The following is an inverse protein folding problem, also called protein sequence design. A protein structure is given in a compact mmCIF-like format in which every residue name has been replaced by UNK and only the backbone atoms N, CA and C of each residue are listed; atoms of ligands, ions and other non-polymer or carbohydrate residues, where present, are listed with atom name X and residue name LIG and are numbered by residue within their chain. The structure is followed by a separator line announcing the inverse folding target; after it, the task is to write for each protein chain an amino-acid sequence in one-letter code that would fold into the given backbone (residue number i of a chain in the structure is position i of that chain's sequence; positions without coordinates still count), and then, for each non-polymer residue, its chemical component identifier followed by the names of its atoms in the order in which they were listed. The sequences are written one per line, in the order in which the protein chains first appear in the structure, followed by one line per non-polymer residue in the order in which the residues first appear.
data_IF_371511951671
#
_entry.id   IF_371511951671
#
_cell.length_a   1.000
_cell.length_b   1.000
_cell.length_c   1.000
_cell.angle_alpha   90.00
_cell.angle_beta   90.00
_cell.angle_gamma   90.00
#
_symmetry.space_group_name_H-M   'P 1'
#
loop_
_entity.id
_entity.type
_entity.pdbx_description
1 polymer ?
#
# COMPACT_ATOMS: atom_id res chain seq x y z
N UNK A 1 -2.23 -43.19 15.78
CA UNK A 1 -1.96 -41.73 16.75
C UNK A 1 -2.24 -41.57 15.12
N UNK A 2 -2.99 -40.07 15.30
CA UNK A 2 -2.85 -39.43 13.82
C UNK A 2 -1.84 -38.43 13.55
N UNK A 3 -1.25 -39.02 12.61
CA UNK A 3 0.18 -37.77 12.43
C UNK A 3 -0.15 -36.23 12.15
N UNK A 4 -0.40 -35.43 12.92
CA UNK A 4 -0.88 -34.29 13.04
C UNK A 4 0.11 -33.38 11.39
N UNK A 5 1.23 -33.81 11.38
CA UNK A 5 1.96 -33.16 10.48
C UNK A 5 1.49 -33.56 8.96
N UNK A 6 1.25 -34.61 8.82
CA UNK A 6 0.37 -35.18 7.39
C UNK A 6 -1.27 -34.25 7.51
N UNK A 7 -1.61 -34.74 8.57
CA UNK A 7 -2.89 -33.69 8.54
C UNK A 7 -2.98 -31.83 8.22
N UNK A 8 -1.84 -31.68 8.63
CA UNK A 8 -1.01 -29.70 8.46
C UNK A 8 -1.20 -30.14 6.91
N UNK A 9 -0.35 -30.79 6.56
CA UNK A 9 0.07 -30.88 5.20
C UNK A 9 -1.06 -30.95 3.96
N UNK A 10 -2.47 -31.73 4.54
CA UNK A 10 -3.25 -32.17 3.34
C UNK A 10 -4.10 -30.76 3.65
N UNK A 11 -4.26 -30.07 4.35
CA UNK A 11 -5.41 -29.13 4.86
C UNK A 11 -4.68 -27.58 4.41
N UNK A 12 -3.77 -27.53 4.97
CA UNK A 12 -2.62 -26.35 4.37
C UNK A 12 -2.96 -26.43 2.40
N UNK A 13 -2.58 -26.99 1.73
CA UNK A 13 -2.65 -27.68 0.47
C UNK A 13 -4.28 -27.74 -0.03
N UNK A 14 -5.39 -27.82 0.89
CA UNK A 14 -6.68 -28.07 0.47
C UNK A 14 -6.88 -26.19 0.75
N UNK A 15 -6.47 -25.79 1.77
CA UNK A 15 -6.55 -24.52 2.07
C UNK A 15 -6.10 -23.31 0.73
N UNK A 16 -4.86 -23.48 0.05
CA UNK A 16 -4.59 -22.90 -0.69
C UNK A 16 -3.20 -22.09 -0.08
N UNK A 17 -3.21 -22.44 1.14
CA UNK A 17 -1.90 -21.50 2.35
C UNK A 17 -0.59 -22.01 1.94
N UNK A 18 0.26 -21.10 2.12
CA UNK A 18 1.75 -21.70 2.46
C UNK A 18 2.50 -21.69 3.64
N UNK A 19 3.01 -22.54 3.84
CA UNK A 19 3.47 -23.23 4.95
C UNK A 19 4.51 -22.20 5.86
N UNK A 20 4.07 -21.25 7.13
CA UNK A 20 5.00 -20.11 7.80
C UNK A 20 6.34 -20.73 7.90
N UNK A 21 7.13 -20.78 7.17
CA UNK A 21 8.77 -21.47 7.20
C UNK A 21 9.56 -20.47 7.91
N UNK A 22 9.27 -19.18 8.49
CA UNK A 22 9.67 -18.10 9.00
C UNK A 22 10.80 -18.99 10.12
N UNK A 23 11.70 -18.49 10.41
CA UNK A 23 12.51 -19.01 11.68
C UNK A 23 11.90 -18.43 13.12
N UNK A 24 11.10 -17.53 12.82
CA UNK A 24 10.21 -16.59 14.01
C UNK A 24 9.13 -17.15 14.09
N UNK A 25 8.74 -18.30 13.59
CA UNK A 25 7.68 -18.82 13.84
C UNK A 25 7.45 -20.27 15.16
N UNK A 26 7.44 -19.47 16.09
CA UNK A 26 7.44 -20.77 17.64
C UNK A 26 6.36 -21.55 17.55
N UNK A 27 5.00 -21.74 16.58
CA UNK A 27 4.04 -22.64 16.61
C UNK A 27 4.10 -23.21 16.42
N UNK A 28 3.89 -24.22 17.23
CA UNK A 28 3.68 -26.35 17.05
C UNK A 28 3.15 -26.56 15.91
N UNK A 29 3.01 -27.58 14.91
CA UNK A 29 1.96 -28.39 13.78
C UNK A 29 1.10 -28.19 14.24
N UNK A 30 0.69 -28.25 15.48
CA UNK A 30 -0.62 -28.31 16.12
C UNK A 30 -1.28 -27.23 16.30
N UNK A 31 -0.32 -26.38 16.91
CA UNK A 31 -1.00 -25.28 17.01
C UNK A 31 -1.39 -24.72 15.78
N UNK A 32 -0.07 -24.96 14.89
CA UNK A 32 -0.51 -23.89 13.40
C UNK A 32 -2.01 -24.92 13.05
N UNK A 33 -2.13 -26.22 12.69
CA UNK A 33 -3.44 -26.84 12.04
C UNK A 33 -4.98 -26.43 13.23
N UNK A 34 -4.32 -25.91 13.96
CA UNK A 34 -5.49 -25.18 14.86
C UNK A 34 -6.16 -24.31 14.33
N UNK A 35 -5.26 -23.15 14.08
CA UNK A 35 -5.20 -22.18 13.60
C UNK A 35 -6.16 -22.29 12.26
N UNK A 36 -4.87 -23.30 11.51
CA UNK A 36 -5.60 -23.02 10.06
C UNK A 36 -7.02 -23.87 9.78
N UNK A 37 -7.93 -24.35 10.66
CA UNK A 37 -8.88 -24.49 10.63
C UNK A 37 -9.82 -23.92 11.28
N UNK A 38 -9.53 -22.96 12.24
CA UNK A 38 -10.60 -21.77 12.94
C UNK A 38 -10.55 -20.68 11.82
N UNK A 39 -9.28 -20.70 11.51
CA UNK A 39 -9.25 -19.48 9.96
C UNK A 39 -10.63 -20.15 8.71
N UNK A 40 -10.34 -21.38 8.33
CA UNK A 40 -10.99 -21.96 7.42
C UNK A 40 -12.55 -22.20 7.86
N UNK A 41 -12.59 -21.90 8.91
CA UNK A 41 -14.28 -22.20 9.66
C UNK A 41 -14.85 -20.58 10.03
N UNK A 42 -14.02 -19.76 9.99
CA UNK A 42 -14.23 -18.63 9.81
C UNK A 42 -14.10 -17.77 8.25
N UNK A 43 -14.04 -18.06 7.65
CA UNK A 43 -14.37 -17.54 6.36
C UNK A 43 -15.34 -18.34 5.68
N UNK A 44 -15.52 -19.81 5.87
CA UNK A 44 -16.75 -20.75 6.15
C UNK A 44 -18.07 -19.80 6.53
N UNK A 45 -18.20 -19.28 7.77
CA UNK A 45 -18.82 -18.87 8.60
C UNK A 45 -19.31 -17.18 8.09
N UNK A 46 -18.31 -16.69 7.87
CA UNK A 46 -17.73 -15.60 7.75
C UNK A 46 -18.42 -14.64 8.99
N UNK A 47 -17.38 -15.79 10.40
CA UNK A 47 -17.55 -14.92 11.60
C UNK A 47 -15.90 -15.01 11.76
N UNK A 48 -15.10 -13.43 12.03
CA UNK A 48 -14.35 -12.99 11.67
C UNK A 48 -14.17 -12.47 13.47
N UNK A 49 -13.13 -12.61 14.14
CA UNK A 49 -12.64 -12.39 15.55
C UNK A 49 -12.88 -11.23 15.51
N UNK A 50 -12.37 -10.59 17.07
CA UNK A 50 -12.19 -8.88 17.58
C UNK A 50 -11.96 -7.83 16.32
N UNK A 51 -13.25 -7.10 16.13
CA UNK A 51 -12.63 -5.79 15.24
C UNK A 51 -11.84 -4.91 16.39
N UNK A 52 -10.99 -4.33 15.93
CA UNK A 52 -10.71 -2.81 16.51
C UNK A 52 -10.58 -1.56 15.66
N UNK A 53 -10.30 -0.72 16.28
CA UNK A 53 -10.39 0.87 15.59
C UNK A 53 -9.36 1.46 15.48
N UNK A 54 -8.52 1.72 14.41
CA UNK A 54 -7.03 3.00 14.60
C UNK A 54 -7.28 4.07 14.52
N UNK A 55 -7.50 4.83 15.11
CA UNK A 55 -6.94 6.37 15.40
C UNK A 55 -6.00 6.66 13.71
N UNK A 56 -6.64 7.56 12.81
CA UNK A 56 -6.20 8.21 11.74
C UNK A 56 -5.65 9.49 12.80
N UNK A 57 -4.45 10.37 13.25
CA UNK A 57 -4.28 10.86 14.00
C UNK A 57 -3.85 12.80 13.51
N UNK A 58 -3.77 12.11 12.18
CA UNK A 58 -3.40 13.26 10.94
C UNK A 58 -4.33 13.81 10.35
N UNK A 59 -4.96 14.64 10.00
CA UNK A 59 -5.66 15.27 9.12
C UNK A 59 -5.57 14.98 7.95
N UNK A 60 -6.62 13.72 7.47
CA UNK A 60 -6.42 13.35 6.06
C UNK A 60 -7.34 14.35 5.56
N UNK A 61 -7.12 14.74 4.16
CA UNK A 61 -7.90 15.53 2.99
C UNK A 61 -9.10 14.79 2.86
N UNK A 62 -10.03 15.37 2.49
CA UNK A 62 -11.03 14.90 1.78
C UNK A 62 -11.15 13.42 0.85
N UNK A 63 -9.69 13.46 0.50
CA UNK A 63 -9.84 12.37 -1.18
C UNK A 63 -8.77 11.54 -0.60
N UNK A 64 -8.77 11.11 0.73
CA UNK A 64 -7.78 10.03 0.49
C UNK A 64 -7.62 8.90 -0.10
N UNK A 65 -6.89 9.05 -0.65
CA UNK A 65 -6.14 7.57 -1.25
C UNK A 65 -5.22 6.89 -0.75
N UNK A 66 -5.43 5.57 -0.62
CA UNK A 66 -5.19 4.36 0.40
C UNK A 66 -4.96 2.99 -0.75
N UNK A 67 -4.30 2.42 0.57
CA UNK A 67 -3.81 0.79 -0.22
C UNK A 67 -3.68 0.14 1.03
N UNK A 68 -3.78 -1.19 0.63
CA UNK A 68 -3.30 -2.15 2.07
C UNK A 68 -2.87 -3.65 0.46
N UNK A 69 -1.47 -3.58 1.74
CA UNK A 69 -1.18 -4.87 1.39
C UNK A 69 -0.22 -5.61 1.77
N UNK A 70 0.08 -6.96 2.18
CA UNK A 70 0.69 -7.44 2.96
C UNK A 70 0.86 -7.04 4.34
N UNK A 71 -0.45 -6.84 4.95
CA UNK A 71 -0.56 -6.05 6.58
C UNK A 71 0.11 -4.92 6.07
N UNK A 72 0.54 -3.72 5.55
CA UNK A 72 0.53 -2.61 5.44
C UNK A 72 -0.42 -1.77 5.11
N UNK A 73 -1.18 -1.18 5.53
CA UNK A 73 -2.14 0.34 5.36
C UNK A 73 -1.20 1.27 4.81
N UNK A 74 -1.32 2.11 3.90
CA UNK A 74 -0.56 3.49 3.27
C UNK A 74 -1.93 3.64 3.02
N UNK A 75 -1.39 5.53 3.33
CA UNK A 75 -2.48 6.12 3.71
C UNK A 75 -2.06 7.54 3.16
N UNK A 76 -2.34 8.29 1.93
CA UNK A 76 -1.78 9.87 1.37
C UNK A 76 -2.09 10.33 2.75
N UNK A 77 -0.92 11.45 2.83
CA UNK A 77 -0.76 12.68 3.44
C UNK A 77 -0.35 13.92 2.29
N UNK A 78 -1.68 15.01 2.39
CA UNK A 78 -1.60 16.35 1.77
C UNK A 78 -0.63 17.14 2.51
N UNK A 79 0.70 17.73 1.59
CA UNK A 79 1.05 18.77 2.05
C UNK A 79 -0.17 20.48 2.14
N UNK A 80 -0.44 20.48 3.48
CA UNK A 80 -1.51 21.30 3.69
C UNK A 80 -0.89 22.41 4.77
N UNK A 81 0.11 22.87 4.06
CA UNK A 81 1.07 24.19 4.16
C UNK A 81 2.00 24.19 2.86
N UNK A 82 1.83 25.15 2.60
CA UNK A 82 3.22 26.05 1.66
C UNK A 82 4.56 25.29 2.16
N UNK A 83 5.19 24.72 1.42
CA UNK A 83 6.74 24.07 1.46
C UNK A 83 6.44 22.81 2.60
N UNK A 84 5.37 21.89 2.53
CA UNK A 84 5.17 20.75 3.00
C UNK A 84 5.46 20.14 1.60
N UNK A 85 6.11 19.33 1.46
CA UNK A 85 6.46 17.93 0.35
C UNK A 85 5.08 16.75 0.68
N UNK A 86 3.90 16.71 -0.41
CA UNK A 86 3.11 15.46 -0.09
C UNK A 86 3.48 14.45 0.09
N UNK A 87 3.20 13.25 1.29
CA UNK A 87 3.60 12.38 1.61
C UNK A 87 2.61 11.29 1.59
N UNK A 88 2.90 9.91 1.86
CA UNK A 88 2.45 8.72 2.39
C UNK A 88 2.93 8.32 3.58
N UNK A 89 1.52 8.23 4.52
CA UNK A 89 2.06 7.32 5.57
C UNK A 89 2.02 5.67 5.55
N UNK A 90 2.54 4.93 6.10
CA UNK A 90 2.41 3.52 6.05
C UNK A 90 2.42 3.26 7.69
N UNK A 91 1.20 1.88 8.03
CA UNK A 91 1.42 1.50 9.38
C UNK A 91 1.23 0.14 8.82
N UNK A 92 2.23 -0.68 9.64
CA UNK A 92 2.29 -2.37 9.78
C UNK A 92 1.11 -3.06 11.40
N UNK A 93 0.27 -3.09 10.13
CA UNK A 93 -1.16 -3.66 11.08
C UNK A 93 -0.99 -4.65 12.23
N UNK A 94 -0.43 -5.80 11.60
CA UNK A 94 0.27 -6.96 12.43
C UNK A 94 0.88 -6.46 13.47
N UNK A 95 1.55 -5.33 13.71
CA UNK A 95 2.73 -4.83 14.75
C UNK A 95 1.47 -3.99 15.88
N UNK A 96 1.15 -2.99 14.69
CA UNK A 96 0.16 -2.09 15.84
C UNK A 96 -1.24 -2.80 16.47
N UNK A 97 -1.77 -4.34 16.22
CA UNK A 97 -2.49 -4.94 16.80
C UNK A 97 -1.73 -5.45 18.25
N UNK A 98 -0.33 -6.19 17.84
CA UNK A 98 0.39 -6.75 19.18
C UNK A 98 0.61 -5.55 19.65
N UNK A 99 0.83 -4.33 19.54
CA UNK A 99 1.01 -3.36 20.46
C UNK A 99 -0.05 -3.03 21.17
N UNK A 100 -1.04 -3.08 21.03
CA UNK A 100 -2.74 -3.17 21.86
C UNK A 100 -3.09 -1.23 20.92
N UNK A 101 -2.80 -1.27 19.75
CA UNK A 101 -2.95 0.11 19.35
C UNK A 101 -4.43 -0.35 18.53
N UNK A 102 -5.20 0.38 19.08
CA UNK A 102 -6.60 0.73 18.79
C UNK A 102 -7.94 1.03 20.05
N UNK A 103 -9.13 1.12 19.75
CA UNK A 103 -10.06 1.44 20.64
C UNK A 103 -10.58 0.11 20.95
N UNK A 104 -10.36 -1.07 21.83
CA UNK A 104 -11.46 -1.74 22.75
C UNK A 104 -12.37 -0.63 23.80
N UNK A 105 -13.38 -0.18 23.24
CA UNK A 105 -14.37 0.12 24.23
C UNK A 105 -14.76 -0.57 26.14
N UNK A 106 -14.41 -1.91 25.35
CA UNK A 106 -14.45 -2.90 26.64
C UNK A 106 -13.04 -2.81 27.93
N UNK A 107 -11.88 -2.11 27.25
CA UNK A 107 -10.54 -2.21 28.25
C UNK A 107 -10.21 -1.60 29.21
N UNK A 108 -11.00 0.12 29.06
CA UNK A 108 -10.64 0.83 29.45
C UNK A 108 -8.90 1.63 29.86
N UNK A 109 -8.61 0.98 29.27
CA UNK A 109 -7.03 1.36 28.91
C UNK A 109 -6.45 2.20 27.70
N UNK A 110 -6.05 3.48 28.17
CA UNK A 110 -5.35 4.98 26.78
C UNK A 110 -4.88 3.96 25.90
N UNK A 111 -5.34 4.48 24.88
CA UNK A 111 -5.22 3.94 23.37
C UNK A 111 -3.67 3.82 23.05
N UNK A 112 -2.82 3.05 22.88
CA UNK A 112 -1.62 3.31 22.09
C UNK A 112 -1.53 3.77 20.77
N UNK A 113 -1.06 4.68 21.28
CA UNK A 113 -0.77 5.71 19.48
C UNK A 113 -0.25 4.69 18.05
N UNK A 114 -0.74 4.82 16.87
CA UNK A 114 0.32 4.05 16.10
C UNK A 114 1.18 4.65 15.89
N UNK A 115 2.50 4.14 15.33
CA UNK A 115 3.43 4.63 14.82
C UNK A 115 3.39 4.55 13.44
N UNK A 116 3.71 5.31 12.59
CA UNK A 116 3.27 5.76 10.94
C UNK A 116 4.39 6.16 10.65
N UNK A 117 5.39 5.10 10.04
CA UNK A 117 6.25 5.78 8.84
C UNK A 117 5.99 6.32 7.70
N UNK A 118 6.65 7.47 7.52
CA UNK A 118 6.79 8.79 6.56
C UNK A 118 7.22 8.50 5.21
N UNK A 119 7.03 8.19 3.85
CA UNK A 119 7.67 8.36 2.92
C UNK A 119 7.14 9.68 1.98
N UNK A 120 8.37 10.55 1.74
CA UNK A 120 7.79 11.91 1.41
C UNK A 120 8.29 11.88 -0.66
N UNK A 121 7.62 12.54 -0.98
CA UNK A 121 7.97 13.45 -2.62
C UNK A 121 8.85 14.11 -2.48
N UNK A 122 9.63 14.51 -4.02
CA UNK A 122 10.39 15.64 -3.47
C UNK A 122 9.29 16.73 -3.50
N UNK A 123 10.33 18.13 -3.32
CA UNK A 123 9.89 19.37 -3.08
C UNK A 123 9.29 19.58 -4.84
N UNK A 124 7.86 20.54 -4.82
CA UNK A 124 7.39 21.40 -5.87
C UNK A 124 6.92 19.50 -6.73
N UNK A 125 6.41 18.97 -6.01
CA UNK A 125 5.82 17.52 -6.45
C UNK A 125 4.87 16.84 -5.80
N UNK A 126 3.52 16.70 -6.20
CA UNK A 126 2.72 16.00 -6.10
C UNK A 126 2.03 14.91 -5.85
N UNK A 127 1.52 14.18 -5.72
CA UNK A 127 1.04 12.54 -5.20
C UNK A 127 -0.62 12.89 -5.65
N UNK A 128 -1.05 11.86 -7.00
CA UNK A 128 -1.74 11.48 -7.65
C UNK A 128 -2.54 10.14 -7.09
N UNK A 129 -1.67 9.32 -6.86
CA UNK A 129 -2.24 7.87 -6.56
C UNK A 129 -0.76 7.23 -6.28
N UNK A 130 -0.87 5.67 -5.53
CA UNK A 130 0.19 4.87 -5.31
C UNK A 130 0.07 3.60 -5.09
N UNK A 131 0.80 2.60 -5.19
CA UNK A 131 0.48 1.12 -5.37
C UNK A 131 1.28 0.66 -4.75
N UNK A 132 1.30 -0.53 -4.47
CA UNK A 132 2.23 -1.85 -3.11
C UNK A 132 2.73 -2.91 -3.43
N UNK A 133 3.37 -3.17 -3.43
CA UNK A 133 3.64 -4.68 -3.15
C UNK A 133 4.75 -4.55 -1.66
N UNK A 134 4.27 -4.89 -0.46
CA UNK A 134 5.18 -4.73 0.42
C UNK A 134 5.37 -5.99 0.89
N UNK A 135 5.07 -7.11 0.35
CA UNK A 135 5.45 -8.24 1.08
C UNK A 135 6.54 -8.90 -0.02
N UNK A 136 6.26 -8.99 -1.19
CA UNK A 136 7.09 -9.25 -2.12
C UNK A 136 8.14 -8.84 -2.29
N UNK A 137 8.44 -7.25 -2.00
CA UNK A 137 8.95 -6.26 -2.74
C UNK A 137 9.57 -5.21 -2.11
N UNK A 138 8.99 -4.73 -1.02
CA UNK A 138 9.30 -3.91 -0.25
C UNK A 138 9.10 -2.46 -1.00
N UNK A 139 8.04 -2.68 -1.77
CA UNK A 139 7.63 -1.57 -2.71
C UNK A 139 6.82 -1.27 -2.89
N UNK A 140 6.62 0.26 -2.66
CA UNK A 140 5.64 1.32 -3.02
C UNK A 140 6.14 2.49 -4.50
N UNK A 141 5.18 2.31 -5.39
CA UNK A 141 5.40 2.91 -6.97
C UNK A 141 4.47 4.74 -6.27
N UNK A 142 5.30 5.65 -6.26
CA UNK A 142 4.05 6.76 -6.66
C UNK A 142 3.76 7.09 -7.92
N UNK A 143 2.79 7.36 -8.06
CA UNK A 143 2.23 7.88 -9.19
C UNK A 143 2.16 9.63 -8.77
N UNK A 144 2.82 10.80 -9.41
CA UNK A 144 3.14 11.97 -9.29
C UNK A 144 2.99 12.79 -10.40
N UNK A 145 2.66 14.06 -10.10
CA UNK A 145 2.92 15.28 -11.07
C UNK A 145 3.62 16.04 -10.45
N UNK A 146 3.96 16.82 -11.68
CA UNK A 146 5.21 18.44 -11.52
C UNK A 146 4.81 19.41 -12.57
N UNK A 147 4.07 20.58 -12.11
CA UNK A 147 4.29 21.45 -12.93
C UNK A 147 5.43 22.19 -13.56
N UNK A 148 4.70 21.87 -15.07
CA UNK A 148 6.45 22.42 -15.44
C UNK A 148 6.19 24.05 -16.07
N UNK A 149 6.96 24.78 -15.48
CA UNK A 149 7.18 26.51 -15.58
C UNK A 149 7.04 26.53 -17.29
N UNK A 150 6.39 26.41 -18.30
CA UNK A 150 6.68 26.09 -19.42
C UNK A 150 5.82 27.63 -20.18
N UNK A 151 5.52 28.79 -19.77
CA UNK A 151 4.61 30.08 -20.45
C UNK A 151 3.42 30.21 -20.27
N UNK A 152 2.81 31.31 -20.08
CA UNK A 152 1.78 31.51 -18.82
C UNK A 152 0.79 31.00 -19.52
N UNK A 153 0.55 30.46 -20.73
CA UNK A 153 -0.64 30.01 -21.16
C UNK A 153 -0.93 28.74 -21.00
N UNK A 154 -0.39 27.89 -21.25
CA UNK A 154 -0.64 26.37 -21.29
C UNK A 154 0.19 26.13 -19.97
N UNK A 155 -0.31 25.43 -18.69
CA UNK A 155 0.20 24.73 -17.52
C UNK A 155 0.77 23.21 -17.97
N UNK A 156 1.71 22.76 -18.29
CA UNK A 156 2.65 21.27 -19.15
C UNK A 156 2.36 21.25 -17.55
N UNK A 157 2.08 19.40 -17.36
CA UNK A 157 2.46 18.47 -16.38
C UNK A 157 3.23 17.41 -16.78
N UNK A 158 4.05 17.21 -15.82
CA UNK A 158 4.97 16.04 -16.32
C UNK A 158 4.69 15.26 -14.85
N UNK A 159 4.01 13.93 -16.07
CA UNK A 159 3.25 12.47 -14.97
C UNK A 159 4.51 11.45 -15.09
N UNK A 160 5.13 10.82 -13.28
CA UNK A 160 6.22 10.36 -13.19
C UNK A 160 5.01 9.05 -12.10
N UNK A 161 6.26 7.95 -12.34
CA UNK A 161 6.23 6.72 -11.32
C UNK A 161 7.57 6.85 -10.59
N UNK A 162 7.51 7.44 -9.51
CA UNK A 162 8.83 6.95 -8.26
C UNK A 162 8.80 5.75 -7.80
N UNK A 163 9.89 5.45 -7.86
CA UNK A 163 9.57 3.22 -7.38
C UNK A 163 10.43 3.62 -6.08
N UNK A 164 10.11 3.25 -5.28
CA UNK A 164 10.59 3.43 -3.72
C UNK A 164 10.70 1.92 -3.10
N UNK A 165 11.45 1.89 -1.80
CA UNK A 165 11.30 1.16 -1.27
C UNK A 165 10.65 1.76 -0.06
N UNK A 166 9.41 0.67 0.46
CA UNK A 166 8.64 1.54 1.21
C UNK A 166 9.14 1.25 2.83
N UNK A 167 9.83 0.73 3.26
CA UNK A 167 10.88 0.13 4.21
C UNK A 167 11.94 1.89 4.38
N UNK A 168 12.33 2.38 3.47
CA UNK A 168 13.67 3.25 3.80
C UNK A 168 12.94 4.38 3.03
N UNK A 169 12.18 4.72 1.85
CA UNK A 169 11.23 5.32 0.87
C UNK A 169 12.43 5.98 0.24
N UNK A 170 13.82 5.29 -0.35
CA UNK A 170 14.70 5.74 -0.95
C UNK A 170 14.20 4.86 -2.39
N UNK A 171 14.93 5.16 -3.46
CA UNK A 171 14.65 4.86 -4.17
C UNK A 171 15.01 2.93 -4.68
N UNK A 172 13.95 2.14 -5.29
CA UNK A 172 14.09 1.08 -4.85
C UNK A 172 15.44 -0.07 -5.77
N UNK A 173 16.35 -0.65 -5.30
CA UNK A 173 17.67 -0.83 -5.41
C UNK A 173 17.62 -2.09 -6.78
N UNK A 174 16.88 -2.35 -6.82
CA UNK A 174 16.53 -3.23 -8.36
C UNK A 174 15.66 -2.75 -9.34
N UNK A 175 15.00 -1.73 -9.37
CA UNK A 175 14.48 -1.01 -10.37
C UNK A 175 15.55 -0.53 -11.70
N UNK A 176 14.85 -0.64 -12.96
CA UNK A 176 16.21 -0.53 -13.75
C UNK A 176 15.66 0.74 -14.20
N UNK A 177 14.94 1.94 -13.85
CA UNK A 177 14.72 3.42 -13.84
C UNK A 177 13.99 3.83 -12.25
N UNK A 178 14.96 4.59 -11.45
CA UNK A 178 14.30 5.26 -9.97
C UNK A 178 12.79 6.25 -10.62
N UNK A 179 12.81 6.57 -11.31
CA UNK A 179 11.65 7.67 -12.04
C UNK A 179 11.44 6.47 -13.59
N UNK A 180 10.08 6.26 -13.64
CA UNK A 180 9.67 6.41 -14.83
C UNK A 180 8.35 7.21 -15.57
N UNK A 181 8.98 7.78 -16.50
CA UNK A 181 8.35 8.09 -17.47
C UNK A 181 6.75 7.53 -17.71
N UNK A 182 5.80 8.60 -17.50
CA UNK A 182 4.10 8.50 -17.78
C UNK A 182 3.24 8.99 -19.09
N UNK A 183 3.56 10.16 -18.73
CA UNK A 183 3.17 10.95 -19.63
C UNK A 183 3.57 12.37 -19.34
N UNK A 184 3.40 13.68 -20.41
CA UNK A 184 3.54 15.08 -20.10
C UNK A 184 1.94 15.50 -21.01
N UNK A 185 1.54 16.22 -20.17
CA UNK A 185 0.12 16.53 -20.10
C UNK A 185 -0.42 18.28 -20.27
N UNK A 186 -0.89 18.74 -20.81
CA UNK A 186 -1.07 20.56 -21.00
C UNK A 186 -2.64 20.26 -19.90
N UNK A 187 -2.98 19.80 -19.44
CA UNK A 187 -4.29 19.56 -18.85
C UNK A 187 -4.01 19.34 -17.17
N UNK A 188 -4.21 20.10 -16.24
CA UNK A 188 -3.99 20.04 -14.77
C UNK A 188 -4.65 18.94 -14.20
N UNK A 189 -3.98 17.66 -13.82
CA UNK A 189 -4.07 16.44 -12.59
C UNK A 189 -5.75 16.69 -12.22
N UNK A 190 -6.01 17.83 -11.49
CA UNK A 190 -6.75 17.86 -10.75
C UNK A 190 -8.31 17.03 -10.66
N UNK A 191 -8.60 16.78 -11.98
CA UNK A 191 -10.04 16.24 -12.20
C UNK A 191 -9.09 14.67 -12.70
N UNK A 192 -7.93 14.80 -12.72
CA UNK A 192 -7.77 12.89 -13.37
C UNK A 192 -7.69 11.87 -12.13
N UNK A 193 -8.33 10.43 -12.53
CA UNK A 193 -7.70 9.38 -11.32
C UNK A 193 -7.11 9.40 -11.90
N UNK A 194 -5.93 8.89 -11.09
CA UNK A 194 -4.96 7.51 -11.19
C UNK A 194 -5.28 6.32 -10.69
N UNK A 195 -4.83 5.26 -11.23
CA UNK A 195 -4.82 3.87 -10.03
C UNK A 195 -3.91 3.12 -10.90
N UNK A 196 -3.11 2.86 -9.58
CA UNK A 196 -1.44 2.26 -9.84
C UNK A 196 -1.49 0.64 -8.98
N UNK A 197 -1.03 -0.60 -9.66
CA UNK A 197 -1.30 -1.57 -9.40
C UNK A 197 0.13 -2.70 -9.79
N UNK A 198 0.83 -3.45 -8.84
CA UNK A 198 1.70 -3.67 -9.04
C UNK A 198 1.45 -5.59 -8.48
N UNK A 199 1.67 -6.11 -9.56
CA UNK A 199 1.86 -7.46 -9.64
C UNK A 199 2.96 -7.86 -9.89
N UNK A 200 4.26 -8.67 -9.05
CA UNK A 200 4.76 -9.14 -8.92
C UNK A 200 6.17 -7.91 -10.23
N UNK A 201 6.56 -8.58 -11.04
CA UNK A 201 7.36 -8.03 -12.07
C UNK A 201 6.94 -6.97 -12.64
N UNK A 202 5.10 -6.82 -12.71
CA UNK A 202 4.47 -5.83 -13.60
C UNK A 202 4.04 -4.49 -12.92
N UNK A 203 3.85 -3.71 -13.30
CA UNK A 203 3.58 -1.98 -12.35
C UNK A 203 2.65 -1.96 -13.55
N UNK A 204 1.16 -1.46 -13.40
CA UNK A 204 0.19 -1.16 -14.38
C UNK A 204 -0.12 0.36 -13.73
N UNK A 205 -0.33 1.43 -14.09
CA UNK A 205 -1.22 3.38 -14.22
C UNK A 205 -2.29 2.67 -15.21
N UNK A 206 -3.22 2.73 -14.64
CA UNK A 206 -4.58 3.74 -15.65
C UNK A 206 -4.57 5.17 -15.20
N UNK A 207 -4.34 6.09 -16.35
CA UNK A 207 -5.19 7.50 -16.00
C UNK A 207 -6.43 7.67 -16.61
N UNK A 208 -7.20 8.25 -15.89
CA UNK A 208 -8.66 8.45 -16.31
C UNK A 208 -9.06 10.08 -16.22
N UNK A 209 -9.13 10.59 -17.85
CA UNK A 209 -9.08 11.86 -17.68
C UNK A 209 -10.59 12.09 -17.78
N UNK A 210 -10.77 13.35 -16.79
CA UNK A 210 -12.74 13.92 -16.65
C UNK A 210 -13.28 15.04 -18.25
N UNK A 211 -12.06 15.24 -19.12
CA UNK A 211 -12.46 15.47 -20.68
C UNK A 211 -12.14 14.74 -21.26
N UNK A 212 -13.02 15.63 -22.91
CA UNK A 212 -12.54 14.24 -24.07
C UNK A 212 -11.54 14.88 -25.01
N UNK A 213 -10.43 15.68 -24.11
CA UNK A 213 -9.18 15.64 -25.30
C UNK A 213 -8.59 15.02 -25.18
N UNK A 214 -8.56 13.57 -23.78
CA UNK A 214 -7.64 13.06 -23.84
C UNK A 214 -8.61 11.37 -23.78
N UNK A 215 -8.22 10.06 -23.95
CA UNK A 215 -8.32 8.91 -24.28
C UNK A 215 -7.60 8.19 -22.60
N UNK A 216 -8.42 7.93 -22.28
CA UNK A 216 -7.97 7.14 -20.61
C UNK A 216 -6.60 6.31 -21.02
N UNK A 217 -6.15 6.21 -20.27
CA UNK A 217 -4.55 5.66 -20.89
C UNK A 217 -4.24 4.23 -19.77
N UNK A 218 -3.68 3.32 -20.71
CA UNK A 218 -3.16 1.97 -19.46
C UNK A 218 -1.80 2.18 -20.18
N UNK A 219 -0.95 2.25 -19.10
CA UNK A 219 0.45 1.82 -19.04
C UNK A 219 0.92 0.57 -18.40
N UNK A 220 1.64 0.20 -19.16
CA UNK A 220 1.80 -1.24 -18.36
C UNK A 220 3.72 -1.30 -18.62
N UNK A 221 4.46 -1.16 -17.28
CA UNK A 221 5.77 -1.18 -17.26
C UNK A 221 6.43 -2.81 -16.76
N UNK A 222 7.61 -2.98 -16.90
CA UNK A 222 8.28 -4.21 -16.46
C UNK A 222 8.96 -2.96 -15.22
N UNK A 223 9.09 -3.33 -14.11
CA UNK A 223 9.95 -1.85 -13.20
C UNK A 223 11.23 -2.85 -13.14
N UNK A 224 11.73 -3.57 -13.19
CA UNK A 224 12.74 -4.26 -13.01
C UNK A 224 13.75 -4.01 -14.60
N UNK A 225 13.20 -3.86 -15.90
CA UNK A 225 13.68 -4.14 -16.94
C UNK A 225 13.43 -2.86 -17.45
#
# INVERSE_FOLDING_TARGET
MSDNSLQYSIELRAAGAVNNSSPACILSVVDRLRLLREREQAWGCLHFAESTRIPVTYQPPSSCIYDLSGGVLVLGEPGLLWGENPAVRALRLTEALKAGVGHDSRRGISPVEPYWSRVTAEPDVYIIDFGLAAQGHDLIALATYKPQALQPTEGMAAIRLHILQLSTGQHHPIASQPVMYVLDTSSLPEASLACVQIVGDLLGILLIFDFAAHPDEFALYNWKS
#
